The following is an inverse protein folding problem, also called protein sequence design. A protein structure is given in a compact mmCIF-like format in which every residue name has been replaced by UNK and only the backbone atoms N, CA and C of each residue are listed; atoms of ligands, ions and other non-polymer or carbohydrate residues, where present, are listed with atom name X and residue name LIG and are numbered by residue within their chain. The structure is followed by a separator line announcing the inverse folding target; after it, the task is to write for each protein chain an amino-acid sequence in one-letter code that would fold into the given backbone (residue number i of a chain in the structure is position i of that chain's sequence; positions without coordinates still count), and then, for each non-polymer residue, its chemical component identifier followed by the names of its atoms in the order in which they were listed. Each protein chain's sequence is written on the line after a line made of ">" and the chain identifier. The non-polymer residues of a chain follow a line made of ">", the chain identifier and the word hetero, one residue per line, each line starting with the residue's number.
data_IF_103822251331
#
_entry.id   IF_103822251331
#
_cell.length_a   1.000
_cell.length_b   1.000
_cell.length_c   1.000
_cell.angle_alpha   90.00
_cell.angle_beta   90.00
_cell.angle_gamma   90.00
#
_symmetry.space_group_name_H-M   'P 1'
#
loop_
_entity.id
_entity.type
_entity.pdbx_description
1 polymer ?
#
# COMPACT_ATOMS: atom_id res chain seq x y z
N UNK A 1 2.17 1.43 12.31
CA UNK A 1 1.43 2.82 12.58
C UNK A 1 1.67 3.79 11.90
N UNK A 2 2.71 4.15 11.67
CA UNK A 2 3.16 5.48 10.59
C UNK A 2 2.69 5.19 9.38
N UNK A 3 2.85 4.36 8.50
CA UNK A 3 2.22 4.45 7.40
C UNK A 3 0.64 4.82 7.05
N UNK A 4 -0.62 4.45 8.10
CA UNK A 4 -1.63 5.26 8.33
C UNK A 4 -1.98 6.11 8.63
N UNK A 5 -0.61 6.68 9.60
CA UNK A 5 -0.94 8.05 10.11
C UNK A 5 -0.65 8.78 8.83
N UNK A 6 0.28 8.33 8.43
CA UNK A 6 0.66 9.16 6.93
C UNK A 6 -0.63 9.31 5.78
N UNK A 7 -1.97 8.57 5.46
CA UNK A 7 -2.68 8.91 4.95
C UNK A 7 -3.41 10.22 5.64
N UNK A 8 -3.48 10.54 6.23
CA UNK A 8 -3.90 11.78 6.96
C UNK A 8 -3.02 13.23 6.23
N UNK A 9 -1.57 13.28 6.41
CA UNK A 9 -1.69 14.58 5.13
C UNK A 9 -1.42 13.98 3.62
N UNK A 10 -1.58 13.09 3.49
CA UNK A 10 -1.67 12.40 2.25
C UNK A 10 -2.89 12.75 1.67
N UNK A 11 -3.82 12.61 2.15
CA UNK A 11 -5.22 12.84 1.76
C UNK A 11 -5.82 14.36 1.90
N UNK A 12 -5.02 15.25 3.01
CA UNK A 12 -4.84 16.37 3.24
C UNK A 12 -4.41 17.14 1.85
N UNK A 13 -3.34 16.73 1.50
CA UNK A 13 -2.56 17.33 0.56
C UNK A 13 -2.77 17.35 -1.12
N UNK A 14 -3.94 16.34 -1.15
CA UNK A 14 -4.41 15.86 -2.82
C UNK A 14 -5.39 17.51 -2.88
N UNK A 15 -5.83 17.86 -1.97
CA UNK A 15 -6.72 19.14 -2.25
C UNK A 15 -6.02 20.05 -3.25
N UNK A 16 -4.20 20.13 -3.08
CA UNK A 16 -3.36 21.31 -3.45
C UNK A 16 -2.52 20.19 -4.93
N UNK A 17 -3.08 19.24 -5.62
CA UNK A 17 -2.84 18.25 -6.33
C UNK A 17 -2.68 19.00 -7.71
N UNK A 18 -1.51 18.98 -8.82
CA UNK A 18 -1.85 19.45 -10.32
C UNK A 18 -1.98 18.35 -11.00
N UNK A 19 -2.20 17.21 -10.48
CA UNK A 19 -2.03 16.46 -11.93
C UNK A 19 -3.68 15.89 -11.91
N UNK A 20 -4.22 15.53 -10.44
CA UNK A 20 -5.62 14.76 -10.79
C UNK A 20 -6.68 15.45 -9.37
N UNK A 21 -7.37 15.50 -10.25
CA UNK A 21 -8.39 15.18 -9.44
C UNK A 21 -9.20 15.21 -8.16
N UNK A 22 -10.08 15.95 -7.52
CA UNK A 22 -10.03 15.82 -6.16
C UNK A 22 -11.76 15.88 -5.68
N UNK A 23 -12.65 15.71 -4.62
CA UNK A 23 -13.84 15.78 -3.97
C UNK A 23 -13.81 17.25 -4.05
N UNK A 24 -12.74 17.61 -3.19
CA UNK A 24 -12.23 19.48 -3.20
C UNK A 24 -11.06 20.08 -3.42
N UNK A 25 -10.97 20.49 -4.02
CA UNK A 25 -9.58 21.02 -4.62
C UNK A 25 -9.72 22.44 -4.26
N UNK A 26 -8.29 23.50 -4.08
CA UNK A 26 -7.57 24.44 -3.51
C UNK A 26 -7.57 25.41 -4.73
N UNK A 27 -7.91 26.77 -4.94
CA UNK A 27 -7.47 27.74 -6.15
C UNK A 27 -6.01 27.95 -6.40
N UNK A 28 -5.04 27.50 -5.41
CA UNK A 28 -4.16 27.39 -5.31
C UNK A 28 -3.41 26.38 -5.16
N UNK A 29 -2.52 25.90 -6.12
CA UNK A 29 -1.64 24.49 -6.26
C UNK A 29 -0.47 24.16 -5.69
N UNK A 30 0.07 23.21 -5.42
CA UNK A 30 1.15 22.88 -5.01
C UNK A 30 2.22 21.48 -5.77
N UNK A 31 3.09 22.20 -6.37
CA UNK A 31 4.32 21.19 -6.67
C UNK A 31 5.09 20.62 -5.62
N UNK A 32 5.45 21.12 -4.52
CA UNK A 32 6.18 20.02 -3.46
C UNK A 32 4.79 18.87 -2.85
N UNK A 33 3.81 19.98 -2.71
CA UNK A 33 2.53 18.75 -2.13
C UNK A 33 2.34 17.87 -2.92
N UNK A 34 2.49 18.20 -4.89
CA UNK A 34 1.97 17.17 -5.29
C UNK A 34 2.94 16.04 -5.64
N UNK A 35 4.26 16.41 -5.54
CA UNK A 35 5.33 15.50 -5.53
C UNK A 35 5.62 14.69 -3.85
N UNK A 36 4.86 15.24 -2.75
CA UNK A 36 4.97 14.33 -1.93
C UNK A 36 3.83 12.74 -1.69
N UNK A 37 2.45 13.57 -2.44
CA UNK A 37 1.54 12.78 -3.06
C UNK A 37 1.75 11.42 -4.11
N UNK A 38 2.75 12.25 -5.08
CA UNK A 38 3.29 10.91 -5.93
C UNK A 38 3.78 10.20 -5.10
N UNK A 39 4.76 10.37 -3.98
CA UNK A 39 5.38 9.29 -3.55
C UNK A 39 5.08 8.62 -2.54
N UNK A 40 3.85 9.11 -1.74
CA UNK A 40 2.55 8.26 -1.01
C UNK A 40 2.07 7.54 -1.47
N UNK A 41 1.68 7.63 -3.13
CA UNK A 41 1.05 6.95 -4.04
C UNK A 41 1.83 5.36 -4.59
N UNK A 42 2.99 6.00 -4.91
CA UNK A 42 4.31 4.83 -5.03
C UNK A 42 4.47 3.80 -3.88
N UNK A 43 4.79 4.31 -2.47
CA UNK A 43 4.94 3.43 -1.40
C UNK A 43 3.46 2.95 -0.76
N UNK A 44 2.66 3.92 -0.07
CA UNK A 44 1.24 3.54 0.73
C UNK A 44 1.07 2.29 0.62
N UNK A 45 0.57 2.51 -0.49
CA UNK A 45 -0.89 1.22 -0.57
C UNK A 45 -0.29 -0.17 -0.82
N UNK A 46 0.91 -0.46 -1.37
CA UNK A 46 1.89 -1.25 -1.67
C UNK A 46 2.44 -1.86 -0.42
N UNK A 47 2.96 -1.02 0.53
CA UNK A 47 3.64 -1.52 1.74
C UNK A 47 2.37 -1.98 2.76
N UNK A 48 0.98 -0.93 2.61
CA UNK A 48 -0.14 -1.69 3.18
C UNK A 48 -0.69 -2.98 2.87
N UNK A 49 -0.45 -3.23 1.51
CA UNK A 49 -0.55 -4.81 0.99
C UNK A 49 0.28 -5.53 1.20
N UNK A 50 1.36 -5.51 1.60
CA UNK A 50 2.43 -6.20 1.72
C UNK A 50 2.44 -6.75 3.47
N UNK A 51 1.94 -5.80 4.49
CA UNK A 51 2.03 -5.64 5.95
C UNK A 51 0.86 -6.41 5.78
N UNK A 52 -0.13 -6.34 5.05
CA UNK A 52 -1.26 -7.20 5.26
C UNK A 52 -0.49 -8.51 5.06
N UNK A 53 -0.54 -9.09 4.03
CA UNK A 53 0.68 -10.34 3.69
C UNK A 53 1.44 -11.03 4.71
N UNK A 54 2.43 -10.11 5.58
CA UNK A 54 3.01 -10.76 6.66
C UNK A 54 2.24 -10.96 7.65
N UNK A 55 1.14 -10.19 7.85
CA UNK A 55 0.32 -10.02 9.40
C UNK A 55 -0.52 -11.40 9.11
N UNK A 56 -1.12 -12.22 7.94
CA UNK A 56 -1.30 -13.15 7.66
C UNK A 56 -0.29 -14.39 7.68
N UNK A 57 0.84 -14.58 7.50
CA UNK A 57 1.73 -15.49 8.30
C UNK A 57 1.39 -16.19 9.23
N UNK A 58 1.78 -14.99 10.21
CA UNK A 58 1.23 -15.06 11.76
C UNK A 58 -0.05 -15.30 12.11
N UNK A 59 -0.64 -15.18 11.48
CA UNK A 59 -2.74 -15.14 11.45
C UNK A 59 -2.64 -16.87 11.04
N UNK A 60 -2.15 -17.24 10.27
CA UNK A 60 -2.65 -18.75 9.82
C UNK A 60 -1.39 -19.15 11.05
N UNK A 61 -0.29 -18.99 11.20
CA UNK A 61 0.06 -19.69 12.42
C UNK A 61 -0.67 -20.30 13.52
N UNK A 62 -1.89 -19.23 13.97
CA UNK A 62 -2.39 -19.80 15.04
C UNK A 62 -4.20 -20.11 14.30
N UNK A 63 -4.30 -19.54 13.21
CA UNK A 63 -5.78 -20.32 12.63
C UNK A 63 -5.68 -21.36 11.75
N UNK A 64 -7.26 -21.94 11.21
CA UNK A 64 -7.54 -22.90 10.37
C UNK A 64 -7.62 -22.04 9.17
N UNK A 65 -7.63 -22.09 8.03
CA UNK A 65 -7.92 -21.51 7.22
C UNK A 65 -9.41 -21.01 6.69
N UNK A 66 -10.21 -21.56 7.14
CA UNK A 66 -11.36 -21.36 7.67
C UNK A 66 -11.60 -20.22 8.79
N UNK A 67 -11.15 -20.57 10.22
CA UNK A 67 -11.19 -19.10 10.94
C UNK A 67 -10.56 -18.21 10.17
N UNK A 68 -9.57 -18.14 9.48
CA UNK A 68 -8.91 -16.85 9.04
C UNK A 68 -9.84 -16.41 8.05
N UNK A 69 -10.24 -16.84 7.06
CA UNK A 69 -11.29 -16.52 6.01
C UNK A 69 -12.63 -15.50 6.85
N UNK A 70 -13.46 -16.35 7.79
CA UNK A 70 -14.60 -15.84 8.46
C UNK A 70 -13.79 -14.20 8.94
N UNK A 71 -12.80 -14.38 10.07
CA UNK A 71 -12.35 -13.09 10.49
C UNK A 71 -11.91 -12.12 9.64
N UNK A 72 -11.52 -12.57 8.04
CA UNK A 72 -11.19 -11.52 7.43
C UNK A 72 -12.65 -10.34 6.85
N UNK A 73 -13.76 -11.59 6.48
CA UNK A 73 -15.11 -11.22 6.05
C UNK A 73 -15.74 -10.10 7.31
N UNK A 74 -15.68 -10.62 8.44
CA UNK A 74 -16.23 -9.76 9.25
C UNK A 74 -15.95 -8.35 9.86
N UNK A 75 -14.23 -8.98 9.64
CA UNK A 75 -13.52 -7.99 9.70
C UNK A 75 -13.31 -6.56 8.32
N UNK A 76 -13.35 -7.16 7.51
CA UNK A 76 -13.56 -6.53 6.24
C UNK A 76 -14.48 -6.11 5.71
N UNK A 77 -15.54 -7.06 5.07
CA UNK A 77 -17.11 -7.17 4.61
C UNK A 77 -17.71 -6.28 5.24
N UNK A 78 -18.01 -6.18 6.68
CA UNK A 78 -19.10 -5.45 7.03
C UNK A 78 -18.84 -3.73 7.45
N UNK A 79 -17.50 -3.56 7.73
CA UNK A 79 -17.08 -2.51 7.88
C UNK A 79 -16.79 -1.35 5.90
N UNK A 80 -16.76 -2.30 5.22
CA UNK A 80 -16.51 -2.09 3.71
C UNK A 80 -18.16 -1.76 3.68
N UNK A 81 -19.35 -2.48 4.08
CA UNK A 81 -20.63 -2.40 3.64
C UNK A 81 -21.19 -0.86 4.32
N UNK A 82 -20.77 -1.07 5.39
CA UNK A 82 -21.07 -0.09 6.51
C UNK A 82 -20.33 1.72 5.78
N UNK A 83 -19.07 1.37 5.54
CA UNK A 83 -18.58 2.70 4.67
C UNK A 83 -19.00 2.99 3.15
N UNK A 84 -19.62 2.05 2.45
CA UNK A 84 -20.12 2.35 1.16
C UNK A 84 -21.47 3.03 1.59
N UNK A 85 -22.47 2.34 2.13
CA UNK A 85 -23.88 3.33 2.46
C UNK A 85 -23.74 4.40 3.46
N UNK A 86 -22.35 4.60 4.08
CA UNK A 86 -22.20 5.94 5.22
C UNK A 86 -21.73 6.96 4.89
N UNK A 87 -20.25 6.37 4.36
CA UNK A 87 -18.93 6.94 4.59
C UNK A 87 -18.66 7.68 3.52
N UNK A 88 -18.85 7.09 2.26
CA UNK A 88 -18.97 7.17 0.91
C UNK A 88 -19.71 8.36 -0.10
N UNK A 89 -20.95 8.22 0.56
CA UNK A 89 -21.91 9.09 -0.35
C UNK A 89 -21.83 10.82 0.02
N UNK A 90 -21.46 10.80 1.49
CA UNK A 90 -21.00 12.45 1.58
C UNK A 90 -19.94 12.45 1.24
N UNK A 91 -18.72 11.90 0.77
CA UNK A 91 -17.85 12.32 -0.18
C UNK A 91 -18.09 12.25 -1.77
N UNK A 92 -19.09 11.62 -2.20
CA UNK A 92 -19.04 11.81 -3.73
C UNK A 92 -20.27 12.80 -3.55
N UNK A 93 -21.38 13.25 -2.87
CA UNK A 93 -22.31 14.33 -2.80
C UNK A 93 -21.16 15.76 -2.92
N UNK A 94 -20.13 15.78 -1.94
CA UNK A 94 -19.39 16.84 -1.48
C UNK A 94 -18.32 17.26 -2.80
N UNK A 95 -18.15 16.45 -3.79
CA UNK A 95 -17.64 15.86 -5.08
C UNK A 95 -18.62 16.46 -6.28
N UNK A 96 -19.85 16.26 -6.07
CA UNK A 96 -21.14 16.82 -6.99
C UNK A 96 -21.41 18.56 -7.19
N UNK A 97 -21.21 18.22 -5.56
CA UNK A 97 -21.81 20.11 -5.48
C UNK A 97 -20.15 20.65 -5.66
N UNK A 98 -19.26 20.41 -5.87
CA UNK A 98 -18.02 21.45 -6.22
C UNK A 98 -17.50 21.63 -7.64
N UNK A 99 -17.85 20.25 -8.27
CA UNK A 99 -17.86 20.17 -9.30
C UNK A 99 -19.12 20.43 -10.56
N UNK A 100 -20.17 20.36 -10.45
CA UNK A 100 -21.76 20.73 -11.18
C UNK A 100 -22.55 21.70 -10.29
N UNK A 101 -23.33 22.12 -11.20
CA UNK A 101 -24.38 23.15 -10.64
C UNK A 101 -25.48 22.32 -9.87
N UNK A 102 -25.39 21.11 -9.28
CA UNK A 102 -26.56 20.51 -8.61
C UNK A 102 -26.35 21.44 -7.10
N UNK A 103 -27.69 22.03 -6.86
CA UNK A 103 -28.12 22.49 -5.88
C UNK A 103 -29.38 22.27 -4.61
N UNK A 104 -29.38 21.01 -5.10
CA UNK A 104 -30.18 20.17 -3.95
C UNK A 104 -29.51 19.47 -2.76
N UNK A 105 -30.58 19.15 -1.80
CA UNK A 105 -30.36 18.67 -0.39
C UNK A 105 -29.36 16.92 -0.90
N UNK A 106 -28.18 16.94 0.22
CA UNK A 106 -27.93 15.20 0.32
C UNK A 106 -28.88 14.35 0.59
N UNK A 107 -30.12 14.37 1.18
CA UNK A 107 -31.38 13.62 1.07
C UNK A 107 -31.64 13.23 0.19
N UNK A 108 -31.80 14.28 -1.21
CA UNK A 108 -32.78 14.30 -2.60
C UNK A 108 -31.91 13.65 -3.19
N UNK A 109 -30.46 13.79 -3.10
CA UNK A 109 -29.56 13.29 -4.25
C UNK A 109 -29.40 11.61 -3.31
N UNK A 110 -29.22 11.87 -2.38
CA UNK A 110 -28.73 10.35 -2.14
C UNK A 110 -29.00 8.65 -3.00
N UNK A 111 -30.84 9.01 -2.97
CA UNK A 111 -30.97 7.56 -3.68
C UNK A 111 -30.10 7.16 -5.26
N UNK A 112 -29.65 8.95 -5.70
CA UNK A 112 -29.31 8.46 -6.81
C UNK A 112 -26.93 8.22 -6.59
N UNK A 113 -26.90 8.12 -5.37
CA UNK A 113 -25.69 7.73 -5.68
C UNK A 113 -25.47 5.91 -5.67
N UNK A 114 -26.40 5.04 -6.17
CA UNK A 114 -26.26 4.19 -6.12
C UNK A 114 -26.55 4.03 -7.80
N UNK A 115 -26.84 5.29 -8.80
CA UNK A 115 -26.69 4.74 -10.18
C UNK A 115 -25.06 4.77 -10.96
N UNK A 116 -24.78 4.51 -11.77
CA UNK A 116 -23.41 3.76 -11.89
C UNK A 116 -23.32 4.77 -13.15
N UNK A 117 -22.19 5.68 -13.59
CA UNK A 117 -21.66 6.73 -14.38
C UNK A 117 -20.41 6.05 -14.34
N UNK A 118 -19.87 5.03 -16.18
CA UNK A 118 -18.50 5.04 -16.55
C UNK A 118 -17.67 5.75 -16.63
N UNK A 119 -18.09 7.15 -17.10
CA UNK A 119 -17.85 8.29 -17.32
C UNK A 119 -16.97 9.30 -15.72
N UNK A 120 -17.60 8.89 -14.91
CA UNK A 120 -17.26 9.38 -13.97
C UNK A 120 -17.39 7.94 -12.47
N UNK A 121 -15.98 7.38 -12.50
CA UNK A 121 -15.87 6.12 -11.71
C UNK A 121 -15.19 6.47 -10.19
N UNK A 122 -14.73 7.75 -10.54
CA UNK A 122 -14.52 8.23 -9.01
C UNK A 122 -15.49 9.09 -8.40
N UNK A 123 -16.77 9.28 -9.02
CA UNK A 123 -17.75 9.72 -8.13
C UNK A 123 -17.57 11.03 -8.40
N UNK A 124 -16.59 12.12 -8.48
CA UNK A 124 -16.53 13.67 -8.01
C UNK A 124 -17.43 14.55 -8.90
N UNK A 125 -17.76 14.26 -10.09
CA UNK A 125 -19.06 15.20 -10.88
C UNK A 125 -20.11 14.63 -11.36
N UNK A 126 -20.52 13.49 -11.68
CA UNK A 126 -21.68 13.06 -11.38
C UNK A 126 -22.26 12.62 -9.69
N UNK A 127 -21.77 12.22 -9.31
CA UNK A 127 -22.31 11.53 -7.99
C UNK A 127 -22.90 10.45 -7.64
N UNK A 128 -22.45 9.71 -8.53
CA UNK A 128 -22.45 8.23 -8.61
C UNK A 128 -21.78 7.44 -7.84
N UNK A 129 -22.18 5.74 -8.10
CA UNK A 129 -21.78 5.30 -6.97
C UNK A 129 -20.36 4.97 -7.39
N UNK A 130 -19.48 4.75 -6.02
CA UNK A 130 -17.94 4.75 -6.06
C UNK A 130 -17.64 4.14 -4.89
N UNK A 131 -16.52 3.21 -4.87
CA UNK A 131 -15.91 2.24 -3.62
C UNK A 131 -14.92 3.68 -3.30
N UNK A 132 -14.73 5.00 -3.84
CA UNK A 132 -14.05 5.83 -3.38
C UNK A 132 -12.75 5.13 -2.58
N UNK A 133 -12.36 5.97 -1.54
CA UNK A 133 -10.89 5.43 -0.07
C UNK A 133 -11.22 4.24 0.06
N UNK A 134 -12.03 3.34 0.00
CA UNK A 134 -12.31 2.28 0.39
C UNK A 134 -12.24 0.79 -0.63
N UNK A 135 -11.81 1.28 -1.56
CA UNK A 135 -10.96 0.35 -2.61
C UNK A 135 -9.74 -0.80 -1.81
N UNK A 136 -9.43 0.01 -1.04
CA UNK A 136 -8.14 -1.20 -0.22
C UNK A 136 -8.78 -1.97 0.62
N UNK A 137 -9.74 -1.96 1.26
CA UNK A 137 -10.63 -2.75 2.02
C UNK A 137 -11.32 -3.94 0.76
N UNK A 138 -11.55 -3.51 -0.06
CA UNK A 138 -12.40 -4.70 -0.98
C UNK A 138 -11.52 -4.94 -1.17
N UNK A 139 -10.22 -4.43 -2.00
CA UNK A 139 -9.21 -5.41 -2.92
C UNK A 139 -8.90 -6.36 -1.61
N UNK A 140 -8.32 -5.81 -0.67
CA UNK A 140 -7.64 -6.74 0.71
C UNK A 140 -8.38 -8.26 1.33
N UNK A 141 -10.06 -7.75 1.29
CA UNK A 141 -10.90 -8.95 1.51
C UNK A 141 -10.43 -10.05 0.14
N UNK A 142 -11.04 -9.64 -1.23
CA UNK A 142 -10.85 -10.47 -2.39
C UNK A 142 -9.62 -10.91 -2.16
N UNK A 143 -8.20 -10.06 -2.39
CA UNK A 143 -7.05 -10.91 -2.29
C UNK A 143 -6.60 -11.78 -0.81
N UNK A 144 -7.60 -11.39 0.10
CA UNK A 144 -6.71 -12.33 1.19
C UNK A 144 -7.65 -13.67 1.11
N UNK A 145 -8.62 -13.96 0.06
CA UNK A 145 -9.52 -15.01 -0.32
C UNK A 145 -8.64 -15.90 -1.29
N UNK A 146 -8.69 -15.03 -2.03
CA UNK A 146 -7.96 -15.76 -3.14
C UNK A 146 -6.21 -16.17 -3.27
N UNK A 147 -5.43 -15.47 -2.01
CA UNK A 147 -4.37 -15.98 -1.77
C UNK A 147 -4.35 -17.07 -0.80
N UNK A 148 -5.58 -17.56 -0.39
CA UNK A 148 -5.45 -18.01 0.99
C UNK A 148 -5.11 -19.58 0.33
N UNK A 149 -5.63 -20.65 -0.38
CA UNK A 149 -5.34 -21.70 -1.19
C UNK A 149 -3.84 -21.55 -1.40
N UNK A 150 -3.28 -20.44 -1.93
CA UNK A 150 -1.73 -20.61 -2.10
C UNK A 150 -0.69 -20.61 -0.63
N UNK A 151 -1.38 -20.08 0.27
CA UNK A 151 -0.88 -19.58 1.30
C UNK A 151 -0.93 -21.01 2.13
N UNK A 152 -2.01 -21.83 2.69
CA UNK A 152 -2.42 -22.86 2.99
C UNK A 152 -1.10 -24.31 2.14
N UNK A 153 -0.94 -24.12 1.02
CA UNK A 153 -0.05 -25.21 0.44
C UNK A 153 1.18 -24.45 0.98
N UNK A 154 1.70 -23.09 1.14
CA UNK A 154 3.18 -22.57 1.54
C UNK A 154 3.35 -22.97 2.92
N UNK A 155 2.89 -23.29 3.47
CA UNK A 155 2.95 -23.50 4.94
C UNK A 155 2.68 -25.15 5.28
N UNK A 156 2.61 -26.10 3.92
CA UNK A 156 3.20 -27.12 3.83
C UNK A 156 4.85 -27.74 3.98
N UNK A 157 4.99 -28.58 4.41
CA UNK A 157 6.42 -29.12 4.23
C UNK A 157 7.29 -28.62 3.21
N UNK A 158 6.23 -29.18 2.01
CA UNK A 158 6.64 -29.05 0.72
C UNK A 158 6.94 -27.34 0.38
N UNK A 159 5.64 -26.40 0.59
CA UNK A 159 5.61 -25.02 0.19
C UNK A 159 6.79 -24.53 1.18
N UNK A 160 7.23 -24.91 1.91
CA UNK A 160 8.10 -24.14 3.66
C UNK A 160 9.67 -24.81 2.72
N UNK A 161 10.05 -26.10 1.80
CA UNK A 161 11.19 -26.30 1.10
C UNK A 161 11.33 -25.16 0.27
N UNK A 162 10.16 -24.98 -0.94
CA UNK A 162 10.70 -23.88 -2.07
C UNK A 162 10.44 -22.77 -1.33
N UNK A 163 9.98 -22.16 -0.28
CA UNK A 163 10.18 -20.86 0.04
C UNK A 163 11.90 -20.35 1.15
N UNK A 164 12.03 -22.15 1.72
CA UNK A 164 13.81 -21.92 2.05
C UNK A 164 14.78 -22.18 0.61
N UNK A 165 14.82 -22.85 -0.50
CA UNK A 165 14.94 -22.48 -1.80
C UNK A 165 14.91 -21.19 -2.34
N UNK A 166 14.16 -20.26 -2.40
CA UNK A 166 13.90 -19.12 -3.11
C UNK A 166 14.28 -18.16 -2.18
N UNK A 167 14.57 -18.21 -0.59
CA UNK A 167 15.02 -17.56 0.13
C UNK A 167 16.50 -17.55 0.03
N UNK A 168 17.37 -18.85 0.43
CA UNK A 168 18.79 -18.80 -0.68
C UNK A 168 18.92 -18.27 -1.78
N UNK A 169 17.93 -18.26 -2.73
CA UNK A 169 18.65 -17.57 -3.75
C UNK A 169 18.76 -15.97 -4.08
N UNK A 170 17.56 -15.90 -2.92
CA UNK A 170 17.20 -14.45 -2.89
C UNK A 170 17.83 -13.70 -1.59
N UNK A 171 18.78 -14.59 -0.97
CA UNK A 171 19.89 -14.25 0.46
C UNK A 171 21.31 -13.47 -0.49
N UNK A 172 21.39 -13.50 -1.81
CA UNK A 172 22.96 -13.32 -2.35
C UNK A 172 22.36 -11.71 -2.41
N UNK A 173 23.92 -11.25 -2.25
CA UNK A 173 23.47 -9.52 -2.25
C UNK A 173 23.00 -9.05 -3.70
N UNK A 174 22.08 -8.05 -3.13
CA UNK A 174 20.93 -7.29 -4.26
C UNK A 174 20.28 -8.38 -4.79
N UNK A 175 19.86 -9.37 -4.73
CA UNK A 175 19.01 -10.47 -5.43
C UNK A 175 17.86 -10.21 -4.92
N UNK A 176 17.47 -9.51 -3.54
CA UNK A 176 15.78 -9.29 -2.98
C UNK A 176 15.51 -7.54 -4.40
N UNK A 177 16.05 -7.13 -4.42
CA UNK A 177 15.94 -6.04 -5.53
C UNK A 177 15.28 -6.35 -7.16
N UNK A 178 15.62 -7.64 -7.25
CA UNK A 178 15.04 -7.92 -8.60
C UNK A 178 13.62 -8.77 -8.52
N UNK A 179 13.26 -9.02 -7.40
CA UNK A 179 11.84 -9.37 -6.72
C UNK A 179 10.68 -8.22 -7.38
N UNK A 180 11.60 -6.81 -7.96
CA UNK A 180 10.66 -5.95 -8.48
C UNK A 180 10.25 -6.25 -10.19
N UNK A 181 10.53 -7.26 -10.86
CA UNK A 181 10.27 -7.98 -12.06
C UNK A 181 9.14 -8.64 -11.67
N UNK A 182 8.61 -9.59 -11.13
CA UNK A 182 7.16 -9.89 -11.21
C UNK A 182 6.41 -8.87 -11.10
N UNK A 183 6.51 -7.78 -10.32
CA UNK A 183 5.99 -6.80 -10.02
C UNK A 183 5.53 -5.59 -11.16
N UNK A 184 6.69 -5.48 -11.97
CA UNK A 184 6.67 -4.88 -13.58
C UNK A 184 5.62 -5.62 -14.28
N UNK A 185 6.00 -7.34 -14.00
CA UNK A 185 5.19 -7.82 -15.10
C UNK A 185 3.60 -7.80 -14.52
N UNK A 186 3.13 -7.83 -13.69
CA UNK A 186 1.88 -7.76 -13.33
C UNK A 186 1.34 -5.85 -13.36
N UNK A 187 1.74 -4.85 -13.26
CA UNK A 187 1.57 -3.71 -13.90
C UNK A 187 1.39 -3.88 -15.61
N UNK A 188 2.50 -4.65 -16.21
CA UNK A 188 1.99 -4.56 -17.68
C UNK A 188 1.43 -5.51 -18.56
N UNK A 189 0.86 -6.60 -17.66
CA UNK A 189 0.05 -7.43 -18.04
C UNK A 189 -1.39 -6.60 -17.47
N UNK A 190 -2.34 -5.67 -16.91
CA UNK A 190 -3.50 -5.44 -16.34
C UNK A 190 -2.84 -3.57 -16.70
N UNK A 191 -2.98 -2.81 -17.74
CA UNK A 191 -2.23 -1.58 -18.08
C UNK A 191 -3.93 -0.90 -16.95
N UNK A 192 -4.49 -0.96 -16.04
CA UNK A 192 -5.32 -0.45 -15.22
C UNK A 192 -5.28 -0.15 -13.75
N UNK A 193 -5.70 0.90 -13.11
CA UNK A 193 -5.20 1.07 -11.67
C UNK A 193 -6.84 1.92 -10.80
N UNK A 194 -6.68 1.16 -9.78
CA UNK A 194 -5.94 0.28 -9.32
C UNK A 194 -5.67 -1.24 -9.62
N UNK A 195 -4.82 -1.85 -9.66
CA UNK A 195 -4.25 -3.07 -10.76
C UNK A 195 -4.52 -4.20 -9.61
N UNK A 196 -5.18 -5.42 -9.44
CA UNK A 196 -6.05 -6.49 -8.07
C UNK A 196 -4.49 -7.57 -8.17
N UNK A 197 -3.51 -7.81 -9.39
CA UNK A 197 -2.63 -8.58 -9.90
C UNK A 197 -1.44 -7.91 -9.26
N UNK A 198 -1.37 -6.67 -9.49
CA UNK A 198 0.24 -6.02 -8.87
C UNK A 198 -0.12 -5.80 -7.19
N UNK A 199 -1.20 -6.23 -7.04
CA UNK A 199 -1.20 -5.81 -5.11
C UNK A 199 -1.04 -7.07 -4.53
N UNK A 200 -2.38 -8.41 -5.41
CA UNK A 200 -1.26 -9.12 -5.09
C UNK A 200 -0.36 -9.79 -5.02
N UNK A 201 0.48 -9.17 -5.82
CA UNK A 201 2.21 -9.70 -6.04
C UNK A 201 2.33 -9.29 -4.27
N UNK A 202 2.61 -8.12 -4.05
CA UNK A 202 2.91 -7.09 -2.57
C UNK A 202 2.56 -8.07 -1.37
N UNK A 203 0.89 -8.75 -1.56
CA UNK A 203 0.20 -9.45 -0.09
C UNK A 203 0.98 -10.48 -0.08
N UNK A 204 1.56 -11.37 -1.67
CA UNK A 204 2.33 -12.10 -1.88
C UNK A 204 3.57 -12.46 -0.81
N UNK A 205 4.00 -11.39 -1.13
CA UNK A 205 5.74 -10.91 -0.97
C UNK A 205 5.30 -10.97 0.54
N UNK A 206 4.66 -10.32 1.17
CA UNK A 206 4.38 -9.96 2.72
C UNK A 206 4.50 -11.21 3.41
N UNK A 207 3.96 -11.93 2.86
CA UNK A 207 3.73 -13.42 3.51
C UNK A 207 4.97 -14.28 3.33
N UNK A 208 5.66 -14.20 2.43
CA UNK A 208 7.13 -15.04 1.86
C UNK A 208 7.78 -14.32 2.81
N UNK A 209 8.14 -12.77 2.66
CA UNK A 209 9.15 -12.49 3.56
C UNK A 209 9.23 -12.69 5.02
N UNK A 210 7.90 -13.13 5.60
CA UNK A 210 7.87 -13.33 7.20
C UNK A 210 8.53 -14.80 7.14
N UNK A 211 8.35 -15.95 6.22
CA UNK A 211 8.45 -17.10 6.24
C UNK A 211 10.15 -17.98 6.61
N UNK A 212 10.80 -16.87 6.02
CA UNK A 212 12.19 -17.40 6.36
C UNK A 212 13.27 -15.77 6.96
N UNK A 213 13.68 -16.61 7.81
CA UNK A 213 15.25 -15.19 8.48
C UNK A 213 16.10 -14.73 7.12
N UNK A 214 15.93 -15.55 6.14
CA UNK A 214 17.11 -15.64 5.26
C UNK A 214 16.72 -13.76 4.40
N UNK A 215 15.21 -13.82 4.20
CA UNK A 215 15.11 -13.00 3.13
C UNK A 215 14.64 -11.67 4.26
N UNK A 216 14.94 -11.85 5.61
CA UNK A 216 15.35 -10.74 6.34
C UNK A 216 16.45 -10.13 6.37
N UNK A 217 17.72 -10.78 6.61
CA UNK A 217 19.09 -10.75 6.31
C UNK A 217 19.22 -10.03 4.84
N UNK A 218 18.75 -10.90 3.89
CA UNK A 218 18.91 -10.31 2.57
C UNK A 218 18.63 -8.54 2.69
N UNK A 219 17.00 -8.49 2.89
CA UNK A 219 16.37 -7.34 3.02
C UNK A 219 17.54 -6.03 4.19
N UNK A 220 17.93 -6.58 5.40
CA UNK A 220 19.09 -5.38 5.99
C UNK A 220 20.71 -5.33 5.34
N UNK A 221 20.75 -6.54 4.40
CA UNK A 221 22.29 -6.15 3.51
C UNK A 221 21.71 -4.74 2.40
N UNK A 222 20.79 -4.90 1.76
CA UNK A 222 20.08 -4.03 0.66
C UNK A 222 19.36 -3.44 0.94
N UNK A 223 19.33 -2.65 2.22
CA UNK A 223 18.39 -1.35 2.70
C UNK A 223 19.22 -0.02 1.90
N UNK A 224 20.38 0.07 1.81
CA UNK A 224 21.10 1.03 1.66
C UNK A 224 21.22 1.61 0.02
N UNK A 225 21.28 0.40 -0.47
CA UNK A 225 21.01 0.44 -2.00
C UNK A 225 20.22 0.83 -2.24
N UNK A 226 19.12 -0.13 -2.21
CA UNK A 226 17.63 0.03 -2.25
C UNK A 226 16.92 1.93 -1.54
N UNK A 227 17.31 2.48 -1.04
CA UNK A 227 17.40 3.51 -0.80
C UNK A 227 17.50 4.38 -1.81
N UNK A 228 18.71 3.99 -1.72
CA UNK A 228 19.87 4.98 -2.87
C UNK A 228 19.01 5.10 -4.44
N UNK A 229 18.77 3.75 -4.51
CA UNK A 229 18.21 3.30 -5.83
C UNK A 229 16.51 3.73 -6.30
N UNK A 230 16.00 4.04 -5.37
CA UNK A 230 14.83 4.05 -5.06
C UNK A 230 14.66 5.72 -4.68
N UNK A 231 15.42 6.50 -4.23
CA UNK A 231 15.40 8.04 -4.13
C UNK A 231 16.07 8.69 -5.83
N UNK A 232 17.18 7.75 -6.52
CA UNK A 232 17.31 8.17 -7.98
C UNK A 232 16.30 7.45 -8.66
N UNK A 233 16.02 7.02 -8.59
CA UNK A 233 14.26 6.51 -9.65
C UNK A 233 13.20 7.85 -9.44
N UNK A 234 12.87 8.11 -8.34
CA UNK A 234 12.08 8.41 -8.17
C UNK A 234 12.35 10.28 -8.44
N UNK A 235 13.98 10.77 -8.37
CA UNK A 235 14.22 12.04 -8.90
C UNK A 235 14.65 12.19 -10.42
N UNK A 236 14.67 10.94 -10.89
CA UNK A 236 14.61 10.95 -12.51
C UNK A 236 13.11 10.59 -13.07
N UNK A 237 12.15 10.78 -12.50
CA UNK A 237 10.57 10.53 -12.31
C UNK A 237 10.10 11.91 -12.33
N UNK A 238 10.77 12.90 -11.63
CA UNK A 238 10.54 13.76 -11.33
C UNK A 238 11.10 14.88 -12.22
N UNK A 239 12.02 14.78 -12.96
CA UNK A 239 12.93 15.36 -13.75
C UNK A 239 12.71 15.36 -14.87
N UNK A 240 11.77 14.03 -15.45
CA UNK A 240 11.25 13.78 -16.37
C UNK A 240 10.24 14.27 -17.03
N UNK A 241 9.09 14.30 -15.72
CA UNK A 241 7.56 15.00 -15.35
C UNK A 241 7.53 16.35 -15.29
N UNK A 242 8.57 17.25 -14.89
CA UNK A 242 8.32 18.47 -14.74
C UNK A 242 9.10 19.08 -15.57
N UNK A 243 10.30 18.08 -16.23
CA UNK A 243 11.43 19.55 -16.54
C UNK A 243 11.65 19.32 -17.93
N UNK A 244 10.49 18.32 -18.71
CA UNK A 244 10.79 18.07 -19.97
C UNK A 244 12.40 17.28 -20.86
N UNK A 245 12.55 17.31 -19.73
CA UNK A 245 13.92 16.98 -20.05
C UNK A 245 14.68 15.20 -20.81
N UNK A 246 13.62 14.53 -20.66
CA UNK A 246 13.38 13.46 -21.29
C UNK A 246 13.17 12.89 -23.31
N UNK A 247 13.07 14.72 -23.63
CA UNK A 247 13.27 14.51 -24.84
C UNK A 247 14.34 15.82 -25.50
N UNK A 248 14.72 16.31 -24.37
CA UNK A 248 15.98 16.60 -24.35
C UNK A 248 17.34 16.37 -25.17
N UNK A 249 17.36 15.11 -23.62
CA UNK A 249 18.25 13.52 -23.71
C UNK A 249 17.78 12.95 -24.90
N UNK A 250 18.72 12.84 -25.42
CA UNK A 250 18.55 11.67 -27.24
C UNK A 250 18.58 10.32 -26.25
N UNK A 251 17.94 9.72 -25.10
CA UNK A 251 17.58 9.00 -24.73
C UNK A 251 16.30 7.60 -25.08
N UNK A 252 16.60 6.61 -25.31
CA UNK A 252 15.60 5.96 -26.00
C UNK A 252 14.56 5.51 -24.93
N UNK A 253 13.05 5.67 -25.64
CA UNK A 253 11.98 5.41 -24.56
C UNK A 253 11.81 4.93 -23.99
N UNK A 254 12.50 3.18 -24.42
CA UNK A 254 12.02 2.83 -23.59
C UNK A 254 13.09 2.42 -22.09
N UNK A 255 14.31 3.37 -22.12
CA UNK A 255 14.91 3.96 -20.81
C UNK A 255 13.53 4.55 -20.06
N UNK A 256 13.22 5.34 -20.64
CA UNK A 256 12.71 6.25 -19.70
C UNK A 256 11.17 5.29 -19.05
N UNK A 257 10.81 4.33 -20.24
CA UNK A 257 9.53 3.17 -19.67
C UNK A 257 9.61 2.60 -18.74
N UNK A 258 11.04 1.74 -18.30
CA UNK A 258 11.70 1.34 -17.53
C UNK A 258 12.04 2.05 -16.08
N UNK A 259 12.73 3.53 -16.46
CA UNK A 259 13.13 4.34 -14.93
C UNK A 259 11.96 5.15 -14.42
N UNK A 260 10.65 5.56 -15.29
CA UNK A 260 9.68 5.97 -14.91
C UNK A 260 8.52 4.62 -13.96
N UNK A 261 8.97 3.48 -13.79
CA UNK A 261 7.71 2.47 -13.80
C UNK A 261 7.72 3.14 -11.84
N UNK A 262 6.45 3.56 -11.17
CA UNK A 262 5.95 3.49 -9.97
C UNK A 262 6.81 2.23 -9.40
N UNK A 263 6.34 0.99 -9.60
CA UNK A 263 6.82 -0.17 -9.25
C UNK A 263 8.31 -0.50 -9.01
N UNK A 264 9.51 0.27 -9.45
CA UNK A 264 10.48 0.20 -9.13
C UNK A 264 10.56 0.77 -8.50
N UNK A 265 10.11 2.15 -7.89
CA UNK A 265 10.25 3.72 -7.08
C UNK A 265 9.39 2.65 -5.16
N UNK A 266 8.82 2.15 -5.66
CA UNK A 266 7.91 1.14 -5.23
C UNK A 266 8.46 0.17 -3.91
N UNK A 267 8.77 -0.90 -4.96
CA UNK A 267 9.74 -1.54 -4.25
C UNK A 267 11.06 -1.62 -3.81
N UNK A 268 11.64 -0.44 -4.40
CA UNK A 268 13.19 -0.12 -3.43
C UNK A 268 13.01 0.50 -2.10
N UNK A 269 12.01 1.80 -2.27
CA UNK A 269 11.89 1.90 -1.24
C UNK A 269 11.00 1.74 -0.01
N UNK A 270 10.21 0.26 -0.80
CA UNK A 270 9.67 -0.59 0.56
C UNK A 270 10.89 -1.58 1.07
N UNK A 271 11.36 -2.32 0.55
CA UNK A 271 12.95 -2.94 0.89
C UNK A 271 13.72 -1.77 2.03
N UNK A 272 14.01 -0.69 1.61
CA UNK A 272 14.64 0.41 2.47
C UNK A 272 14.07 0.74 4.05
N UNK A 273 12.08 1.05 3.82
CA UNK A 273 11.60 0.99 4.71
C UNK A 273 11.62 -0.05 5.68
N UNK A 274 11.13 -1.39 5.15
CA UNK A 274 11.59 -2.87 6.20
C UNK A 274 12.98 -2.87 6.64
N UNK A 275 13.87 -2.72 6.19
CA UNK A 275 15.14 -2.70 6.71
C UNK A 275 15.57 -1.68 7.61
N UNK A 276 15.29 -0.48 7.79
CA UNK A 276 15.25 1.09 8.56
C UNK A 276 14.32 0.95 9.36
N UNK A 277 13.07 0.39 9.59
CA UNK A 277 12.38 0.03 10.28
C UNK A 277 12.57 -0.85 11.58
N UNK A 278 13.44 -2.36 10.54
CA UNK A 278 13.85 -2.76 11.79
C UNK A 278 14.53 -2.32 12.58
N UNK A 279 15.39 -2.00 12.00
CA UNK A 279 17.05 -0.78 12.46
C UNK A 279 17.02 -0.34 13.49
N UNK A 280 15.80 0.67 13.56
CA UNK A 280 14.88 1.76 14.28
C UNK A 280 14.17 1.49 14.79
N UNK A 281 12.89 0.40 15.07
CA UNK A 281 11.72 0.39 15.13
C UNK A 281 12.18 -0.69 16.13
N UNK A 282 12.88 -1.78 16.06
CA UNK A 282 13.27 -3.37 16.87
C UNK A 282 13.84 -2.73 18.10
N UNK A 283 14.11 -1.64 18.54
CA UNK A 283 14.99 -1.00 20.01
C UNK A 283 14.05 -2.17 20.82
N UNK A 284 14.44 -2.94 21.72
CA UNK A 284 14.55 -3.36 22.75
C UNK A 284 13.78 -1.64 23.65
N UNK A 285 12.51 -1.87 24.84
CA UNK A 285 12.27 -0.72 25.60
C UNK A 285 13.29 -0.41 25.97
N UNK A 286 13.97 0.58 25.97
CA UNK A 286 14.70 1.35 26.80
C UNK A 286 13.77 1.70 28.28
N UNK A 287 13.62 0.87 29.13
CA UNK A 287 13.04 0.72 30.69
C UNK A 287 13.58 -0.24 31.15
N UNK A 288 14.62 -0.31 31.43
CA UNK A 288 15.08 -1.19 32.49
C UNK A 288 14.53 0.20 33.75
N UNK A 289 13.24 0.28 34.25
CA UNK A 289 12.98 1.07 35.48
C UNK A 289 13.28 -0.76 36.31
N UNK A 290 14.32 -1.00 36.69
CA UNK A 290 14.75 -1.57 37.87
C UNK A 290 14.90 -0.41 39.16
N UNK A 291 13.74 -0.06 39.44
CA UNK A 291 13.75 0.44 40.84
C UNK A 291 12.22 0.86 40.98
N UNK A 292 11.55 0.46 42.18
CA UNK A 292 10.57 0.70 42.76
C UNK A 292 8.96 -0.67 42.27
N UNK A 293 9.47 -2.00 42.40
CA UNK A 293 8.78 -2.70 42.34
C UNK A 293 9.09 -3.82 43.52
N UNK A 294 10.26 -4.21 43.98
CA UNK A 294 10.18 -5.09 44.96
C UNK A 294 10.98 -4.31 46.65
N UNK A 295 9.79 -3.91 47.00
CA UNK A 295 10.08 -3.06 48.25
C UNK A 295 8.54 -2.82 48.73
N UNK A 296 7.44 -3.49 48.57
CA UNK A 296 6.67 -3.35 49.61
C UNK A 296 5.20 -4.40 49.89
N UNK A 297 6.06 -5.55 50.05
CA UNK A 297 5.33 -6.62 50.55
C UNK A 297 6.24 -8.17 50.81
N UNK A 298 7.16 -8.02 51.75
CA UNK A 298 7.78 -8.42 52.28
C UNK A 298 7.25 -8.25 53.78
N UNK A 299 7.08 -9.61 55.00
CA UNK A 299 6.78 -9.59 55.75
C UNK A 299 6.26 -8.54 57.06
N UNK A 300 5.65 -9.25 57.64
CA UNK A 300 5.11 -8.75 58.78
C UNK A 300 4.13 -8.93 59.82
N UNK A 301 4.25 -10.32 60.36
CA UNK A 301 3.42 -10.63 61.63
C UNK A 301 2.01 -11.12 60.99
#
# INVERSE_FOLDING_TARGET
>A
MAVVVLLVPYHTFRVFDIFEDWYIKNGQLSTALNWFNYLGDAVGMQLLFLLAGAATWFALRRRSGGQYAWERIKRLLIPLIFGLLVIVPPQSYLGLRNHSDYMGSFLEWYPSFFDFYPEDPAGYSMGGFTVAHLWFILFLLIISLIALPLFLFLRRESGQRLISGTARFFNWPGMILFLVIPIIIAEDILNFYPNPIYFLIFFIYGFVLMADTLFEAAIDRSKRAALILGLVAFALFIVWKDLGLGSQFNIPEWFWGIAYRRCIVSWFLIVAMLGYGKKYLNSPPKRKTSLLFLGYFGEGS
#
